data_IF_824950284764
#
_entry.id   IF_824950284764
#
_cell.length_a   1.000
_cell.length_b   1.000
_cell.length_c   1.000
_cell.angle_alpha   90.00
_cell.angle_beta   90.00
_cell.angle_gamma   90.00
#
_symmetry.space_group_name_H-M   'P 1'
#
loop_
_entity.id
_entity.type
_entity.pdbx_description
1 polymer ?
#
# COMPACT_ATOMS: atom_id res chain seq x y z
N UNK A 1 -11.48 38.68 -18.12
CA UNK A 1 -10.25 38.34 -17.22
C UNK A 1 -10.69 38.89 -15.70
N UNK A 2 -11.78 39.74 -16.10
CA UNK A 2 -12.17 40.84 -14.31
C UNK A 2 -12.46 40.09 -13.41
N UNK A 3 -14.30 39.14 -14.16
CA UNK A 3 -15.19 38.55 -13.55
C UNK A 3 -14.83 37.46 -12.30
N UNK A 4 -13.27 36.47 -13.22
CA UNK A 4 -13.06 35.19 -12.31
C UNK A 4 -11.94 35.81 -11.13
N UNK A 5 -11.58 37.22 -11.01
CA UNK A 5 -11.02 37.37 -9.74
C UNK A 5 -11.85 37.99 -8.70
N UNK A 6 -12.75 38.40 -8.99
CA UNK A 6 -13.61 38.89 -7.86
C UNK A 6 -14.50 37.69 -7.95
N UNK A 7 -14.82 36.23 -8.24
CA UNK A 7 -15.14 35.21 -7.47
C UNK A 7 -14.53 34.46 -6.90
N UNK A 8 -13.24 34.70 -7.05
CA UNK A 8 -12.32 33.90 -6.30
C UNK A 8 -12.19 35.24 -5.02
N UNK A 9 -11.97 36.11 -4.90
CA UNK A 9 -12.06 36.94 -3.64
C UNK A 9 -13.58 36.77 -2.98
N UNK A 10 -14.62 36.57 -3.34
CA UNK A 10 -15.95 36.45 -2.50
C UNK A 10 -15.85 35.59 -2.22
N UNK A 11 -15.13 34.45 -2.45
CA UNK A 11 -14.81 32.89 -1.93
C UNK A 11 -14.08 32.58 -0.74
N UNK A 12 -12.96 33.63 -1.18
CA UNK A 12 -11.86 33.86 0.27
C UNK A 12 -12.57 34.77 1.12
N UNK A 13 -13.52 35.54 0.97
CA UNK A 13 -14.19 35.85 2.12
C UNK A 13 -15.28 35.26 2.95
N UNK A 14 -15.82 34.90 2.07
CA UNK A 14 -16.83 33.40 2.53
C UNK A 14 -15.94 32.73 3.88
N UNK A 15 -14.77 32.32 3.58
CA UNK A 15 -13.62 31.35 4.02
C UNK A 15 -14.00 32.09 5.39
N UNK A 16 -13.37 33.53 5.43
CA UNK A 16 -12.86 34.05 6.51
C UNK A 16 -14.33 34.28 7.41
N UNK A 17 -15.59 34.28 7.34
CA UNK A 17 -16.67 34.30 7.70
C UNK A 17 -17.37 33.01 8.36
N UNK A 18 -16.70 31.75 8.36
CA UNK A 18 -16.88 30.49 8.93
C UNK A 18 -16.08 30.31 9.50
N UNK A 19 -14.93 30.35 10.34
CA UNK A 19 -13.99 30.19 11.02
C UNK A 19 -13.99 30.76 12.72
N UNK A 20 -15.45 31.59 13.05
CA UNK A 20 -16.08 32.05 14.07
C UNK A 20 -17.33 31.50 14.73
N UNK A 21 -17.34 29.80 15.05
CA UNK A 21 -18.38 28.91 16.05
C UNK A 21 -17.49 28.35 16.69
N UNK A 22 -17.36 29.13 18.31
CA UNK A 22 -16.35 29.14 19.74
C UNK A 22 -17.82 28.01 19.83
N UNK A 23 -17.35 26.88 20.66
CA UNK A 23 -17.77 25.38 21.20
C UNK A 23 -17.58 25.95 22.46
N UNK A 24 -18.52 26.97 23.09
CA UNK A 24 -18.76 26.99 24.28
C UNK A 24 -19.49 25.81 25.31
N UNK A 25 -19.11 24.90 25.70
CA UNK A 25 -19.61 23.65 26.50
C UNK A 25 -19.92 24.62 27.87
N UNK A 26 -21.36 24.57 28.37
CA UNK A 26 -21.67 24.80 29.85
C UNK A 26 -21.37 23.42 30.25
N UNK A 27 -20.13 23.79 31.30
CA UNK A 27 -20.83 23.15 32.17
C UNK A 27 -21.64 23.39 33.52
N UNK A 28 -22.66 23.13 33.68
CA UNK A 28 -23.77 23.27 34.96
C UNK A 28 -23.50 23.23 35.98
N UNK A 29 -23.54 24.21 36.99
CA UNK A 29 -23.08 24.41 38.46
C UNK A 29 -24.38 23.73 39.26
N UNK A 30 -24.81 23.13 39.98
CA UNK A 30 -25.23 22.83 41.25
C UNK A 30 -24.98 22.88 42.52
N UNK A 31 -25.24 23.64 43.59
CA UNK A 31 -24.97 23.43 44.81
C UNK A 31 -25.53 22.82 45.96
N UNK A 32 -25.19 22.34 46.95
CA UNK A 32 -26.25 21.75 48.44
C UNK A 32 -24.92 20.80 48.86
N UNK A 33 -24.61 20.72 50.26
CA UNK A 33 -25.07 21.72 51.27
C UNK A 33 -23.92 21.36 52.68
N UNK A 34 -23.59 22.04 53.40
CA UNK A 34 -22.57 22.15 54.73
C UNK A 34 -22.65 21.61 55.47
N UNK A 35 -21.51 21.16 56.24
CA UNK A 35 -21.29 21.51 57.50
C UNK A 35 -20.16 20.50 58.25
N UNK A 36 -19.70 21.53 58.90
CA UNK A 36 -18.43 21.61 60.27
C UNK A 36 -16.63 21.37 59.79
N UNK A 37 -16.09 22.43 60.53
CA UNK A 37 -14.65 22.29 60.89
C UNK A 37 -14.21 21.43 61.85
N UNK A 38 -12.93 21.61 62.48
CA UNK A 38 -11.61 22.61 61.97
C UNK A 38 -9.82 22.07 61.69
N UNK A 39 -9.11 22.70 61.62
CA UNK A 39 -7.90 22.95 61.35
C UNK A 39 -6.88 21.95 61.13
N UNK A 40 -6.24 21.94 60.28
CA UNK A 40 -4.25 22.08 60.19
C UNK A 40 -4.14 23.02 58.62
N UNK A 41 -3.22 23.60 59.37
CA UNK A 41 -2.47 24.88 58.25
C UNK A 41 -1.18 24.06 57.56
N UNK A 42 -1.81 23.17 56.29
CA UNK A 42 -0.75 22.71 55.12
C UNK A 42 -0.03 23.52 54.13
N UNK A 43 0.72 24.47 54.55
CA UNK A 43 1.44 25.23 53.69
C UNK A 43 1.57 24.10 52.37
N UNK A 44 0.92 24.19 51.63
CA UNK A 44 0.85 24.21 49.83
C UNK A 44 1.51 25.36 49.32
N UNK A 45 2.48 25.13 49.15
CA UNK A 45 3.41 25.82 48.54
C UNK A 45 3.08 25.82 47.34
N UNK A 46 2.23 26.47 46.14
CA UNK A 46 2.30 26.58 44.86
C UNK A 46 3.22 26.49 44.15
N UNK A 47 4.19 25.77 44.23
CA UNK A 47 5.14 25.98 43.34
C UNK A 47 4.35 26.69 41.71
N UNK A 48 4.58 27.81 41.54
CA UNK A 48 4.21 27.89 40.22
C UNK A 48 4.76 27.32 38.91
N UNK A 49 3.41 27.08 37.84
CA UNK A 49 3.37 26.55 36.74
C UNK A 49 4.33 27.17 35.84
N UNK A 50 5.36 27.01 35.71
CA UNK A 50 6.57 27.41 34.83
C UNK A 50 6.53 27.67 33.39
N UNK A 51 5.62 27.00 33.13
CA UNK A 51 4.56 26.92 31.77
C UNK A 51 3.51 26.85 31.65
N UNK A 52 2.87 27.89 30.69
CA UNK A 52 1.30 27.93 30.32
C UNK A 52 1.15 28.83 28.74
N UNK A 53 0.10 28.12 28.61
CA UNK A 53 -0.65 28.44 27.15
C UNK A 53 0.37 27.78 26.03
N UNK A 54 0.16 26.61 26.04
CA UNK A 54 0.79 25.79 24.99
C UNK A 54 -0.06 25.16 24.12
N UNK A 55 0.39 25.88 23.00
CA UNK A 55 -0.28 25.68 21.21
C UNK A 55 0.57 24.30 20.47
N UNK A 56 0.40 23.25 19.75
CA UNK A 56 1.04 22.81 18.85
C UNK A 56 0.59 22.82 17.74
N UNK A 57 1.67 23.16 16.76
CA UNK A 57 0.79 22.78 15.32
C UNK A 57 1.75 21.96 14.42
N UNK A 58 1.29 21.10 13.51
CA UNK A 58 2.38 20.47 12.33
C UNK A 58 2.32 20.81 11.01
N UNK A 59 2.86 21.53 10.38
CA UNK A 59 2.23 22.07 9.03
C UNK A 59 3.54 20.78 7.84
N UNK A 60 2.74 20.19 6.95
CA UNK A 60 3.62 18.76 6.34
C UNK A 60 3.76 19.47 4.77
N UNK A 61 4.78 18.92 3.97
CA UNK A 61 5.04 18.90 2.23
C UNK A 61 5.35 17.98 1.86
N UNK A 62 4.99 17.32 1.50
CA UNK A 62 5.84 16.06 0.17
C UNK A 62 6.19 16.85 -0.71
N UNK A 63 7.59 16.25 -0.58
CA UNK A 63 8.93 16.78 -1.71
C UNK A 63 9.11 15.66 -2.66
N UNK A 64 9.16 16.20 -4.19
CA UNK A 64 8.95 15.86 -5.08
C UNK A 64 10.49 14.32 -5.10
N UNK A 65 10.28 13.22 -5.61
CA UNK A 65 10.63 12.49 -5.88
C UNK A 65 12.43 12.63 -6.11
N UNK A 66 13.71 12.16 -5.66
CA UNK A 66 14.48 12.25 -5.79
C UNK A 66 15.02 11.02 -6.97
N UNK A 67 15.66 12.14 -8.18
CA UNK A 67 15.73 11.44 -9.14
C UNK A 67 17.21 10.18 -8.58
N UNK A 68 17.33 8.87 -8.47
CA UNK A 68 18.00 8.33 -8.47
C UNK A 68 18.15 6.99 -9.73
N UNK A 69 18.81 6.50 -10.05
CA UNK A 69 19.23 5.64 -11.17
C UNK A 69 18.79 4.29 -10.80
N UNK A 70 18.29 3.92 -11.58
CA UNK A 70 17.33 2.67 -11.75
C UNK A 70 18.51 1.23 -11.41
N UNK A 71 18.72 0.84 -10.43
CA UNK A 71 19.05 -0.11 -9.99
C UNK A 71 18.28 -1.59 -10.92
N UNK A 72 18.64 -2.33 -11.96
CA UNK A 72 18.34 -3.52 -12.68
C UNK A 72 18.42 -4.44 -11.48
N UNK A 73 17.24 -4.65 -11.01
CA UNK A 73 17.36 -5.65 -10.03
C UNK A 73 16.93 -6.77 -11.36
N UNK A 74 17.78 -8.16 -10.95
CA UNK A 74 17.51 -9.56 -12.07
C UNK A 74 17.23 -10.36 -11.01
N UNK A 75 15.89 -10.79 -10.64
CA UNK A 75 16.03 -12.18 -10.30
C UNK A 75 15.74 -13.49 -10.83
N UNK A 76 15.93 -13.84 -11.26
CA UNK A 76 16.13 -15.34 -11.64
C UNK A 76 15.33 -16.55 -10.68
N UNK A 77 14.50 -16.91 -10.82
CA UNK A 77 13.46 -17.95 -10.74
C UNK A 77 12.04 -18.69 -11.45
N UNK A 78 12.52 -19.83 -12.06
CA UNK A 78 11.71 -19.61 -12.97
C UNK A 78 10.14 -20.66 -12.69
N UNK A 79 9.37 -19.73 -12.13
CA UNK A 79 7.72 -20.44 -11.54
C UNK A 79 7.36 -19.83 -12.70
N UNK A 80 6.54 -21.08 -12.84
CA UNK A 80 5.53 -21.73 -13.90
C UNK A 80 4.76 -20.81 -14.53
N UNK A 81 4.69 -19.91 -13.89
CA UNK A 81 3.87 -18.91 -14.03
C UNK A 81 4.39 -17.20 -13.64
N UNK A 82 4.63 -16.50 -14.18
CA UNK A 82 4.86 -15.05 -13.51
C UNK A 82 4.64 -14.74 -12.18
N UNK A 83 4.94 -14.84 -11.70
CA UNK A 83 4.70 -14.13 -10.28
C UNK A 83 4.02 -12.69 -9.97
N UNK A 84 4.02 -12.50 -10.86
CA UNK A 84 2.97 -10.91 -11.47
C UNK A 84 1.73 -11.07 -12.00
N UNK A 85 1.30 -12.83 -12.29
CA UNK A 85 0.06 -13.50 -12.95
C UNK A 85 -0.37 -13.63 -11.81
N UNK A 86 -1.72 -12.98 -12.41
CA UNK A 86 -3.43 -13.95 -12.03
C UNK A 86 -4.18 -15.37 -12.65
N UNK A 87 -3.24 -15.73 -13.14
CA UNK A 87 -3.02 -16.83 -14.04
C UNK A 87 -2.80 -17.96 -12.92
N UNK A 88 -3.00 -18.71 -12.80
CA UNK A 88 -2.94 -20.21 -11.48
C UNK A 88 -3.28 -21.74 -12.13
N UNK A 89 -2.73 -22.68 -11.81
CA UNK A 89 -3.38 -24.34 -11.34
C UNK A 89 -3.91 -24.24 -9.94
N UNK A 90 -5.05 -24.58 -10.07
CA UNK A 90 -6.03 -24.58 -8.76
C UNK A 90 -6.47 -26.17 -8.87
N UNK A 91 -6.15 -26.60 -8.00
CA UNK A 91 -6.61 -28.34 -7.48
C UNK A 91 -8.17 -28.42 -7.44
N UNK A 92 -8.65 -29.51 -8.43
CA UNK A 92 -10.49 -29.42 -8.36
C UNK A 92 -10.47 -30.16 -6.57
N UNK A 93 -11.82 -29.22 -6.78
CA UNK A 93 -12.60 -29.31 -5.63
C UNK A 93 -13.90 -29.98 -5.29
N UNK A 94 -14.47 -30.69 -6.77
CA UNK A 94 -15.57 -31.23 -7.15
C UNK A 94 -16.40 -29.65 -7.89
N UNK A 95 -16.06 -28.73 -7.71
CA UNK A 95 -16.74 -27.83 -8.37
C UNK A 95 -15.54 -26.96 -9.28
N UNK A 96 -15.92 -26.30 -10.35
CA UNK A 96 -15.19 -24.98 -11.56
C UNK A 96 -15.16 -24.66 -10.48
N UNK A 97 -13.50 -23.92 -10.36
CA UNK A 97 -13.32 -22.45 -9.83
C UNK A 97 -13.96 -21.50 -10.46
N UNK A 98 -14.03 -20.24 -10.46
CA UNK A 98 -14.65 -18.87 -11.32
C UNK A 98 -13.64 -18.55 -12.20
N UNK A 99 -13.65 -17.89 -12.98
CA UNK A 99 -12.20 -17.62 -13.99
C UNK A 99 -11.35 -19.04 -14.65
N UNK A 100 -12.11 -20.16 -14.48
CA UNK A 100 -11.87 -21.77 -15.28
C UNK A 100 -11.28 -20.85 -16.24
N UNK A 101 -10.27 -21.49 -17.23
CA UNK A 101 -10.23 -20.97 -18.74
C UNK A 101 -10.80 -22.25 -19.28
N UNK A 102 -11.53 -21.57 -20.41
CA UNK A 102 -11.94 -22.53 -21.47
C UNK A 102 -12.23 -22.35 -22.43
N UNK A 103 -12.88 -23.16 -23.53
CA UNK A 103 -12.78 -23.04 -24.76
C UNK A 103 -13.90 -23.99 -25.07
N UNK A 104 -14.84 -22.84 -26.37
CA UNK A 104 -15.80 -23.23 -26.79
C UNK A 104 -15.00 -24.10 -28.27
N UNK A 105 -15.18 -25.69 -28.23
CA UNK A 105 -15.20 -26.96 -29.18
C UNK A 105 -15.97 -27.26 -29.96
N UNK A 106 -16.25 -25.83 -30.99
CA UNK A 106 -16.59 -26.35 -32.32
C UNK A 106 -17.26 -27.51 -33.07
N UNK A 107 -15.83 -28.08 -32.99
CA UNK A 107 -16.26 -29.87 -33.80
C UNK A 107 -17.25 -30.81 -32.74
N UNK A 108 -17.11 -30.08 -31.63
CA UNK A 108 -18.67 -31.04 -30.83
C UNK A 108 -19.78 -30.63 -29.81
N UNK A 109 -19.23 -28.89 -30.40
CA UNK A 109 -20.65 -28.32 -29.83
C UNK A 109 -20.92 -28.50 -28.08
N UNK A 110 -19.06 -28.37 -27.52
CA UNK A 110 -19.29 -28.17 -25.95
C UNK A 110 -18.14 -27.46 -25.35
N UNK A 111 -18.45 -27.11 -23.94
CA UNK A 111 -17.54 -25.84 -23.32
C UNK A 111 -16.58 -26.90 -23.00
N UNK A 112 -14.96 -26.88 -23.38
CA UNK A 112 -13.87 -27.64 -22.20
C UNK A 112 -12.77 -26.77 -21.86
N UNK A 113 -13.06 -27.00 -20.38
CA UNK A 113 -11.74 -26.27 -19.36
C UNK A 113 -10.32 -26.87 -19.79
N UNK A 114 -9.37 -26.47 -19.52
CA UNK A 114 -7.82 -26.45 -19.27
C UNK A 114 -7.71 -27.25 -17.89
N UNK A 115 -7.63 -28.15 -18.17
CA UNK A 115 -6.74 -29.19 -16.83
C UNK A 115 -5.74 -29.90 -16.80
N UNK A 116 -4.67 -30.28 -15.96
CA UNK A 116 -3.82 -30.84 -15.87
C UNK A 116 -3.75 -32.11 -14.75
N UNK A 117 -3.08 -33.11 -14.94
CA UNK A 117 -2.50 -33.96 -13.98
C UNK A 117 -0.81 -34.16 -14.19
N UNK A 118 -0.41 -33.82 -13.18
CA UNK A 118 1.15 -33.54 -13.47
C UNK A 118 1.24 -32.93 -14.04
N UNK A 119 2.05 -32.68 -15.05
CA UNK A 119 2.50 -32.34 -16.31
C UNK A 119 1.65 -32.16 -17.72
N UNK A 120 0.74 -33.05 -17.57
CA UNK A 120 0.06 -33.19 -18.96
C UNK A 120 -1.54 -32.41 -18.86
N UNK A 121 -1.57 -31.47 -19.50
CA UNK A 121 -2.73 -31.13 -19.86
C UNK A 121 -3.51 -31.65 -20.78
N UNK A 122 -4.94 -31.29 -20.56
CA UNK A 122 -5.88 -32.02 -21.54
C UNK A 122 -7.04 -30.86 -21.34
N UNK A 123 -8.94 -31.42 -20.94
CA UNK A 123 -9.83 -31.02 -20.87
C UNK A 123 -10.44 -31.57 -19.92
N UNK A 124 -11.01 -30.98 -19.26
CA UNK A 124 -12.28 -31.35 -18.70
C UNK A 124 -13.53 -31.14 -18.74
N UNK A 125 -14.60 -31.60 -19.20
CA UNK A 125 -15.90 -31.24 -19.73
C UNK A 125 -17.03 -31.97 -18.39
N UNK A 126 -17.83 -30.92 -18.10
CA UNK A 126 -18.80 -31.50 -16.74
C UNK A 126 -19.70 -32.72 -17.76
N UNK A 127 -19.70 -32.76 -18.69
CA UNK A 127 -20.95 -33.56 -19.82
C UNK A 127 -19.98 -35.08 -19.29
N UNK A 128 -18.83 -35.01 -19.38
CA UNK A 128 -18.01 -36.16 -20.05
C UNK A 128 -17.55 -36.73 -18.32
N UNK A 129 -18.01 -36.26 -16.98
CA UNK A 129 -17.75 -36.84 -15.52
C UNK A 129 -16.93 -35.60 -15.31
N UNK A 130 -16.47 -35.88 -13.73
CA UNK A 130 -15.78 -34.91 -13.01
C UNK A 130 -14.41 -36.08 -13.19
N UNK A 131 -13.83 -35.50 -14.82
CA UNK A 131 -12.35 -35.62 -14.85
C UNK A 131 -11.71 -35.28 -16.00
N UNK A 132 -10.35 -35.16 -15.80
CA UNK A 132 -9.57 -34.39 -16.23
C UNK A 132 -9.11 -35.75 -17.63
N UNK A 133 -9.66 -35.50 -18.74
CA UNK A 133 -9.18 -36.32 -19.46
C UNK A 133 -8.09 -35.87 -20.80
N UNK A 134 -6.84 -36.55 -20.45
CA UNK A 134 -5.60 -36.29 -20.77
C UNK A 134 -4.78 -37.62 -21.61
N UNK A 135 -4.06 -36.94 -22.47
CA UNK A 135 -3.22 -37.38 -23.39
C UNK A 135 -1.83 -38.23 -22.82
N UNK A 136 -1.48 -39.52 -22.65
CA UNK A 136 -0.57 -40.16 -22.18
C UNK A 136 -0.14 -41.74 -22.54
N UNK A 137 1.26 -41.73 -23.40
CA UNK A 137 1.82 -42.55 -23.92
C UNK A 137 1.11 -43.43 -24.84
N UNK A 138 0.40 -42.66 -25.97
CA UNK A 138 -0.38 -43.05 -26.84
C UNK A 138 -1.69 -43.70 -26.27
N UNK A 139 -2.57 -43.32 -25.40
CA UNK A 139 -3.63 -43.38 -24.56
C UNK A 139 -4.12 -41.94 -24.03
N UNK A 140 -5.55 -42.50 -23.95
CA UNK A 140 -6.25 -41.27 -23.29
C UNK A 140 -6.71 -42.14 -21.38
N UNK A 141 -5.96 -41.08 -20.64
CA UNK A 141 -6.23 -41.42 -19.26
C UNK A 141 -6.86 -40.53 -19.22
N UNK A 142 -7.66 -40.88 -17.94
CA UNK A 142 -9.31 -39.69 -17.02
C UNK A 142 -8.37 -39.73 -15.74
N UNK A 143 -8.62 -38.44 -14.69
CA UNK A 143 -8.31 -38.69 -13.17
C UNK A 143 -9.22 -37.60 -12.66
N UNK A 144 -9.70 -38.37 -11.37
CA UNK A 144 -10.62 -36.89 -10.44
C UNK A 144 -9.75 -36.39 -9.59
N UNK A 145 -8.21 -36.55 -9.49
CA UNK A 145 -7.63 -35.35 -9.12
C UNK A 145 -6.48 -34.77 -9.79
N UNK A 146 -7.34 -33.91 -10.17
CA UNK A 146 -6.71 -32.94 -10.90
C UNK A 146 -6.51 -31.13 -11.11
N UNK A 147 -5.97 -30.35 -11.84
CA UNK A 147 -5.80 -28.91 -11.08
C UNK A 147 -6.78 -28.29 -12.86
N UNK A 148 -7.42 -27.17 -12.46
CA UNK A 148 -7.89 -26.18 -13.42
C UNK A 148 -6.95 -25.25 -13.92
N UNK A 149 -7.29 -24.84 -14.76
CA UNK A 149 -6.48 -23.20 -14.77
C UNK A 149 -7.48 -22.18 -15.19
N UNK A 150 -6.66 -21.41 -14.25
CA UNK A 150 -7.78 -20.26 -13.59
C UNK A 150 -7.13 -19.08 -13.75
N UNK A 151 -7.66 -18.03 -14.52
CA UNK A 151 -7.42 -16.53 -14.77
C UNK A 151 -8.28 -15.73 -13.86
N UNK A 152 -7.85 -15.86 -12.65
CA UNK A 152 -8.52 -14.86 -11.43
C UNK A 152 -8.74 -13.51 -12.01
N UNK A 153 -10.02 -13.20 -12.03
CA UNK A 153 -11.00 -11.52 -12.36
C UNK A 153 -10.94 -11.78 -13.94
N UNK A 154 -10.98 -12.68 -14.56
CA UNK A 154 -9.97 -12.62 -16.15
C UNK A 154 -9.01 -11.33 -16.20
N UNK A 155 -8.08 -11.11 -15.32
CA UNK A 155 -7.06 -10.27 -15.15
C UNK A 155 -6.07 -10.28 -16.57
N UNK A 156 -5.48 -11.62 -16.75
CA UNK A 156 -4.41 -11.42 -17.81
C UNK A 156 -5.05 -11.83 -19.14
N UNK A 157 -5.00 -10.80 -20.25
CA UNK A 157 -5.42 -11.30 -21.62
C UNK A 157 -4.71 -12.94 -21.88
N UNK A 158 -5.54 -13.37 -22.61
CA UNK A 158 -5.25 -15.01 -22.66
C UNK A 158 -4.88 -15.06 -24.48
N UNK A 159 -4.31 -15.66 -25.28
CA UNK A 159 -4.39 -15.44 -26.54
C UNK A 159 -3.81 -17.00 -27.38
N UNK A 160 -4.20 -17.32 -28.22
CA UNK A 160 -4.03 -18.44 -28.75
C UNK A 160 -2.94 -18.11 -30.06
N UNK A 161 -2.04 -18.71 -29.86
CA UNK A 161 -1.03 -18.65 -30.98
C UNK A 161 -0.81 -19.67 -31.93
N UNK A 162 -0.27 -19.89 -33.16
CA UNK A 162 0.04 -20.65 -34.49
C UNK A 162 0.64 -21.58 -33.68
N UNK A 163 1.16 -22.52 -33.67
CA UNK A 163 2.33 -23.34 -33.74
C UNK A 163 2.08 -24.41 -35.07
N UNK A 164 3.29 -25.20 -34.88
CA UNK A 164 4.01 -26.42 -35.61
C UNK A 164 5.01 -26.39 -35.46
N UNK A 165 5.44 -28.29 -35.51
CA UNK A 165 6.63 -28.84 -35.76
C UNK A 165 7.77 -28.68 -33.99
N UNK A 166 6.82 -28.52 -33.15
CA UNK A 166 7.34 -28.41 -31.70
C UNK A 166 6.97 -26.69 -31.39
N UNK A 167 7.03 -25.84 -32.55
CA UNK A 167 7.12 -24.45 -32.42
C UNK A 167 6.17 -23.91 -31.31
N UNK A 168 6.98 -22.74 -29.64
CA UNK A 168 5.91 -22.55 -28.92
C UNK A 168 6.73 -20.89 -28.52
N UNK A 169 5.55 -20.30 -29.08
CA UNK A 169 5.59 -18.74 -28.61
C UNK A 169 6.48 -18.49 -27.45
N UNK A 170 6.19 -17.15 -27.20
CA UNK A 170 7.22 -16.65 -25.91
C UNK A 170 5.72 -16.43 -24.87
N UNK A 171 5.83 -16.38 -23.98
CA UNK A 171 5.38 -16.26 -22.72
C UNK A 171 3.89 -17.55 -23.05
N UNK A 172 4.00 -18.33 -23.58
CA UNK A 172 3.24 -20.17 -23.71
C UNK A 172 2.54 -20.26 -21.84
N UNK A 173 1.57 -20.68 -22.02
CA UNK A 173 1.77 -21.55 -20.30
C UNK A 173 1.80 -22.71 -20.20
N UNK A 174 3.09 -23.39 -19.48
CA UNK A 174 3.53 -24.46 -19.43
C UNK A 174 2.83 -25.30 -17.89
N UNK A 175 2.69 -26.65 -18.38
CA UNK A 175 1.89 -27.20 -17.47
C UNK A 175 2.63 -27.73 -16.23
N UNK A 176 3.74 -27.67 -15.64
CA UNK A 176 4.84 -27.71 -15.27
C UNK A 176 5.86 -27.06 -15.21
N UNK A 177 7.01 -26.95 -13.89
CA UNK A 177 8.24 -26.74 -13.79
C UNK A 177 9.25 -27.28 -14.62
N UNK A 178 8.78 -29.33 -14.37
CA UNK A 178 9.79 -30.22 -14.66
C UNK A 178 10.07 -30.27 -16.23
N UNK A 179 9.05 -30.11 -16.92
CA UNK A 179 9.16 -30.57 -18.79
C UNK A 179 8.19 -29.58 -19.12
N UNK A 180 8.82 -29.07 -20.50
CA UNK A 180 8.49 -28.10 -21.55
C UNK A 180 6.97 -28.93 -22.25
N UNK A 181 6.14 -28.80 -21.36
CA UNK A 181 4.70 -29.14 -21.89
C UNK A 181 4.21 -28.01 -21.55
N UNK A 182 3.27 -27.67 -23.07
CA UNK A 182 2.58 -26.50 -22.79
C UNK A 182 0.82 -27.06 -23.06
N UNK A 183 -0.10 -26.18 -22.71
CA UNK A 183 -1.42 -26.21 -22.52
C UNK A 183 -1.47 -25.50 -24.27
N UNK A 184 -2.22 -26.57 -25.26
CA UNK A 184 -2.20 -26.47 -26.79
C UNK A 184 -4.03 -26.72 -27.09
N UNK A 185 -4.01 -26.34 -28.09
CA UNK A 185 -5.55 -26.66 -29.07
C UNK A 185 -5.23 -27.14 -30.29
N UNK A 186 -5.93 -27.68 -31.10
CA UNK A 186 -6.49 -27.58 -32.21
C UNK A 186 -7.86 -27.20 -32.55
N UNK A 187 -7.83 -27.64 -33.93
CA UNK A 187 -9.54 -27.32 -34.27
C UNK A 187 -10.66 -28.57 -33.54
N UNK A 188 -10.07 -29.89 -33.42
CA UNK A 188 -10.85 -31.01 -32.43
C UNK A 188 -11.06 -30.75 -30.93
N UNK A 189 -10.04 -29.80 -30.05
CA UNK A 189 -10.18 -29.72 -28.82
C UNK A 189 -8.70 -29.23 -28.12
N UNK A 190 -8.74 -29.07 -26.60
CA UNK A 190 -7.52 -29.30 -25.87
C UNK A 190 -6.37 -30.61 -25.86
N UNK A 191 -5.76 -30.23 -25.59
CA UNK A 191 -4.37 -31.48 -25.31
C UNK A 191 -3.20 -30.43 -24.60
N UNK A 192 -1.92 -31.23 -25.20
CA UNK A 192 -0.48 -30.80 -25.00
C UNK A 192 0.27 -30.55 -25.73
N UNK A 193 1.32 -29.62 -26.20
CA UNK A 193 2.30 -29.31 -26.85
C UNK A 193 3.35 -29.99 -26.22
N UNK A 194 4.05 -30.96 -26.49
CA UNK A 194 5.55 -31.17 -26.58
C UNK A 194 6.34 -30.87 -27.08
N UNK A 195 7.05 -29.90 -27.56
CA UNK A 195 8.27 -29.97 -28.48
C UNK A 195 9.48 -30.73 -28.58
N UNK A 196 9.89 -32.12 -27.57
CA UNK A 196 10.58 -32.52 -27.46
C UNK A 196 10.25 -33.52 -29.00
N UNK A 197 9.21 -33.97 -28.93
CA UNK A 197 8.76 -34.69 -30.12
C UNK A 197 7.74 -34.01 -31.13
N UNK A 198 7.38 -32.86 -31.07
CA UNK A 198 7.54 -31.83 -32.10
C UNK A 198 6.29 -32.08 -32.29
N UNK A 199 5.07 -32.36 -31.34
CA UNK A 199 3.75 -32.96 -31.97
C UNK A 199 2.74 -31.84 -30.61
N UNK A 200 1.41 -31.39 -30.91
CA UNK A 200 0.38 -31.08 -30.25
C UNK A 200 -0.04 -33.01 -30.27
N UNK A 201 -0.47 -33.17 -29.22
CA UNK A 201 -1.04 -34.28 -28.64
C UNK A 201 -2.21 -33.83 -28.09
N UNK A 202 -3.70 -34.94 -28.65
CA UNK A 202 -5.20 -34.40 -28.15
C UNK A 202 -5.50 -35.75 -27.61
N UNK A 203 -6.55 -35.65 -26.70
CA UNK A 203 -7.68 -36.77 -25.82
C UNK A 203 -8.48 -36.94 -27.10
N UNK A 204 -8.67 -38.06 -27.23
CA UNK A 204 -10.26 -37.71 -27.94
C UNK A 204 -10.82 -39.38 -28.44
N UNK A 205 -12.22 -39.23 -27.57
CA UNK A 205 -12.57 -40.43 -27.96
C UNK A 205 -12.08 -42.21 -26.91
N UNK A 206 -10.60 -41.94 -26.17
CA UNK A 206 -10.47 -42.83 -25.83
C UNK A 206 -8.61 -42.98 -26.60
N UNK A 207 -8.43 -42.72 -27.52
CA UNK A 207 -7.26 -42.95 -28.20
C UNK A 207 -6.62 -41.30 -28.39
N UNK A 208 -5.26 -41.37 -28.34
CA UNK A 208 -4.35 -40.05 -28.43
C UNK A 208 -4.01 -40.07 -29.44
N UNK A 209 -4.61 -38.76 -30.23
CA UNK A 209 -3.86 -38.32 -31.42
C UNK A 209 -2.85 -37.63 -31.57
N UNK A 210 -2.14 -37.35 -32.35
CA UNK A 210 -0.94 -36.25 -32.58
C UNK A 210 -1.05 -35.42 -34.08
N UNK A 211 -0.40 -34.29 -33.66
CA UNK A 211 -0.33 -32.91 -35.01
C UNK A 211 0.79 -32.87 -34.88
N UNK A 212 1.64 -32.27 -35.88
CA UNK A 212 3.11 -32.08 -36.14
C UNK A 212 2.57 -30.63 -36.66
N UNK A 213 0.64 -30.29 -37.66
CA UNK A 213 0.78 -29.11 -37.92
C UNK A 213 -0.15 -29.07 -37.72
N UNK A 214 -0.34 -27.79 -37.58
CA UNK A 214 -2.00 -26.45 -36.99
C UNK A 214 -2.49 -27.24 -35.75
N UNK A 215 -1.55 -26.61 -34.70
CA UNK A 215 -2.33 -26.09 -33.35
C UNK A 215 -1.95 -24.98 -32.95
N UNK A 216 -2.36 -24.83 -31.92
CA UNK A 216 -2.14 -22.99 -31.41
C UNK A 216 -1.81 -23.54 -29.78
N UNK A 217 -0.79 -22.65 -29.37
CA UNK A 217 -0.30 -23.19 -28.11
C UNK A 217 -1.27 -21.48 -27.22
N UNK A 218 -1.47 -21.79 -25.74
CA UNK A 218 -2.15 -20.82 -25.28
C UNK A 218 -0.95 -20.19 -24.33
N UNK A 219 -1.28 -18.76 -25.23
CA UNK A 219 -0.12 -17.61 -24.20
C UNK A 219 -0.60 -16.82 -23.58
N UNK A 220 0.09 -15.88 -23.02
CA UNK A 220 -0.57 -14.55 -21.65
C UNK A 220 0.25 -13.27 -22.68
N UNK A 221 -0.73 -12.00 -23.23
CA UNK A 221 -0.08 -10.92 -23.55
C UNK A 221 0.39 -10.22 -22.36
N UNK A 222 2.32 -9.85 -23.09
CA UNK A 222 2.58 -8.93 -22.41
C UNK A 222 2.89 -7.98 -22.79
N UNK A 223 2.49 -7.39 -23.71
CA UNK A 223 1.82 -6.15 -24.38
C UNK A 223 1.42 -4.80 -23.20
N UNK A 224 1.51 -5.04 -22.13
CA UNK A 224 1.52 -4.03 -21.61
C UNK A 224 2.16 -2.60 -21.86
N UNK A 225 1.41 -1.38 -21.11
CA UNK A 225 2.33 -0.51 -21.91
C UNK A 225 2.38 0.70 -20.25
N UNK A 226 1.36 0.22 -19.99
CA UNK A 226 0.90 1.13 -18.33
C UNK A 226 0.50 0.25 -17.32
N UNK A 227 0.73 0.60 -16.05
CA UNK A 227 0.22 0.17 -14.78
C UNK A 227 -0.01 1.29 -14.13
N UNK A 228 -1.23 1.14 -13.42
CA UNK A 228 -2.13 2.28 -12.92
C UNK A 228 -2.33 1.39 -11.49
N UNK A 229 -1.86 2.15 -10.42
CA UNK A 229 -2.87 1.40 -9.18
C UNK A 229 -3.36 2.96 -8.16
N UNK A 230 -4.56 2.54 -8.23
CA UNK A 230 -5.31 3.26 -7.70
C UNK A 230 -6.55 3.15 -6.87
N UNK A 231 -7.22 3.60 -6.03
CA UNK A 231 -8.53 3.06 -4.77
C UNK A 231 -7.93 2.32 -3.88
N UNK A 232 -7.03 3.33 -3.06
CA UNK A 232 -6.48 2.85 -2.24
C UNK A 232 -7.18 2.47 -1.07
N UNK A 233 -7.24 1.77 -0.14
CA UNK A 233 -8.14 1.58 0.91
C UNK A 233 -7.01 0.66 1.92
N UNK A 234 -6.83 1.89 3.20
CA UNK A 234 -6.06 1.45 4.23
C UNK A 234 -7.12 0.42 5.40
N UNK A 235 -6.68 -0.23 6.02
CA UNK A 235 -7.25 -1.27 6.97
C UNK A 235 -6.86 -0.28 8.57
N UNK A 236 -7.49 0.46 8.69
CA UNK A 236 -7.10 1.05 10.10
C UNK A 236 -6.88 0.47 11.26
N UNK A 237 -7.69 -0.22 11.30
CA UNK A 237 -8.36 -1.07 12.45
C UNK A 237 -7.19 -2.38 12.64
N UNK A 238 -6.36 -2.56 11.56
CA UNK A 238 -5.23 -3.69 11.40
C UNK A 238 -4.54 -2.93 11.67
N UNK A 239 -4.18 -1.64 11.69
CA UNK A 239 -2.81 -0.68 11.94
C UNK A 239 -2.20 -1.39 13.20
N UNK A 240 -0.47 -1.72 12.85
CA UNK A 240 0.22 -2.11 13.90
C UNK A 240 1.63 -0.78 13.85
N UNK A 241 0.76 -0.11 14.91
CA UNK A 241 1.97 1.17 15.37
C UNK A 241 2.59 1.14 16.74
N UNK A 242 4.07 1.31 16.18
CA UNK A 242 5.55 1.15 17.35
C UNK A 242 5.85 2.84 17.88
N UNK A 243 5.57 3.34 18.77
CA UNK A 243 5.84 4.28 19.61
C UNK A 243 7.28 3.77 20.24
N UNK A 244 8.23 4.49 19.10
CA UNK A 244 9.69 4.68 19.65
C UNK A 244 9.64 5.58 20.98
N UNK A 245 11.22 5.22 21.68
CA UNK A 245 11.53 6.84 23.01
C UNK A 245 11.55 8.13 22.47
N UNK A 246 11.34 9.06 23.33
CA UNK A 246 11.14 10.15 22.79
C UNK A 246 12.36 10.69 22.29
N UNK A 247 12.57 11.41 21.55
CA UNK A 247 14.10 11.99 20.77
C UNK A 247 13.76 13.80 21.07
N UNK A 248 14.95 14.81 21.54
CA UNK A 248 14.81 15.95 21.36
C UNK A 248 14.96 16.71 19.36
N UNK A 249 14.17 17.50 19.96
CA UNK A 249 13.77 18.32 18.71
C UNK A 249 14.81 19.32 18.39
N UNK A 250 14.78 20.03 19.16
CA UNK A 250 15.59 21.45 19.36
C UNK A 250 15.77 21.72 21.05
N UNK A 251 16.72 22.03 21.21
CA UNK A 251 17.15 22.53 22.62
C UNK A 251 17.11 24.39 22.60
N UNK A 252 16.47 24.89 23.30
CA UNK A 252 16.74 26.63 23.55
C UNK A 252 16.88 27.26 24.93
N UNK A 253 17.56 28.08 25.49
CA UNK A 253 18.05 28.52 26.91
C UNK A 253 17.60 30.39 26.47
N UNK A 254 16.76 30.70 27.55
CA UNK A 254 16.07 31.54 27.93
C UNK A 254 16.51 32.31 29.15
N UNK A 255 17.40 33.80 29.14
CA UNK A 255 17.80 34.08 29.98
C UNK A 255 17.01 35.24 30.54
N UNK A 256 16.80 34.91 31.76
CA UNK A 256 16.59 36.61 32.76
C UNK A 256 17.37 37.09 33.61
N UNK A 257 18.24 38.25 33.04
CA UNK A 257 19.08 38.94 33.86
C UNK A 257 18.59 39.96 34.78
N UNK A 258 17.34 40.27 34.69
CA UNK A 258 16.63 41.10 35.42
C UNK A 258 15.81 40.64 37.28
N UNK A 259 15.75 41.41 37.77
CA UNK A 259 15.33 40.91 39.24
C UNK A 259 13.70 41.20 39.45
N UNK A 260 13.06 41.02 38.76
CA UNK A 260 11.83 40.87 38.93
C UNK A 260 11.86 39.51 37.51
N UNK A 261 10.63 38.64 37.96
CA UNK A 261 10.27 37.48 37.39
C UNK A 261 9.60 37.88 35.67
N UNK A 262 10.41 37.39 34.93
CA UNK A 262 9.88 37.43 33.32
C UNK A 262 9.06 36.74 32.87
N UNK A 263 8.25 36.96 32.14
CA UNK A 263 7.38 35.91 31.21
C UNK A 263 7.41 36.06 29.88
N UNK A 264 8.16 34.97 29.33
CA UNK A 264 8.26 34.63 27.80
C UNK A 264 7.55 34.16 27.03
N UNK A 265 6.83 34.58 25.43
CA UNK A 265 6.00 33.48 24.89
C UNK A 265 6.94 33.64 23.88
N UNK A 266 7.34 32.04 23.40
CA UNK A 266 8.56 31.34 22.61
C UNK A 266 8.29 30.57 21.89
N UNK A 267 8.18 30.56 20.83
CA UNK A 267 8.20 29.33 19.99
C UNK A 267 9.39 28.47 19.42
N UNK A 268 8.89 27.49 19.53
CA UNK A 268 10.11 26.02 19.02
C UNK A 268 9.65 25.41 17.76
N UNK A 269 10.39 25.34 16.74
CA UNK A 269 10.27 24.85 15.78
C UNK A 269 10.91 24.18 14.97
N UNK A 270 10.74 23.44 14.44
CA UNK A 270 11.58 22.27 13.87
C UNK A 270 11.20 21.12 12.47
N UNK A 271 11.86 20.72 11.58
CA UNK A 271 11.06 20.56 10.17
C UNK A 271 12.19 18.78 10.55
N UNK A 272 11.50 17.74 10.29
CA UNK A 272 11.41 16.50 10.38
C UNK A 272 11.06 15.71 8.75
N UNK A 273 12.06 14.49 8.38
CA UNK A 273 11.89 13.98 7.08
C UNK A 273 10.87 12.63 7.88
N UNK A 274 10.09 12.57 6.91
CA UNK A 274 9.28 11.33 7.35
C UNK A 274 9.11 10.60 6.23
N UNK A 275 9.04 8.98 5.98
CA UNK A 275 9.43 8.25 4.97
C UNK A 275 7.87 7.19 5.02
N UNK A 276 7.81 7.06 3.86
CA UNK A 276 6.07 6.22 3.18
C UNK A 276 6.39 5.55 2.52
N UNK A 277 6.38 4.09 2.33
CA UNK A 277 6.68 3.64 1.51
C UNK A 277 5.19 2.29 1.27
N UNK A 278 5.29 1.63 0.32
CA UNK A 278 3.74 0.60 -0.12
C UNK A 278 4.85 -0.36 -0.81
N UNK A 279 4.32 -1.32 0.27
CA UNK A 279 4.69 -2.99 0.00
C UNK A 279 3.76 -3.71 -0.83
N UNK A 280 3.47 -4.23 -2.07
CA UNK A 280 2.07 -5.22 -2.71
C UNK A 280 2.52 -6.39 -2.90
N UNK A 281 1.51 -7.69 -2.39
CA UNK A 281 1.51 -8.88 -2.62
C UNK A 281 1.72 -9.68 -3.64
N UNK A 282 1.40 -8.81 -5.18
CA UNK A 282 1.83 -8.76 -6.31
C UNK A 282 3.09 -7.86 -6.47
N UNK A 283 3.96 -8.56 -7.41
CA UNK A 283 5.11 -7.80 -8.30
C UNK A 283 4.46 -7.27 -9.70
N UNK A 284 5.28 -6.68 -9.80
CA UNK A 284 4.43 -5.76 -11.45
C UNK A 284 5.04 -5.61 -12.16
N UNK A 285 4.75 -5.57 -13.92
CA UNK A 285 5.17 -6.01 -14.50
C UNK A 285 6.93 -4.86 -15.59
N UNK A 286 8.20 -5.88 -14.73
CA UNK A 286 9.20 -5.55 -15.47
C UNK A 286 9.30 -4.81 -16.45
N UNK A 287 9.99 -3.65 -16.77
CA UNK A 287 10.09 -2.36 -17.67
C UNK A 287 8.80 -1.80 -18.47
N UNK A 288 7.88 -1.83 -17.78
CA UNK A 288 6.79 -1.06 -17.51
C UNK A 288 6.66 -0.08 -16.38
N UNK A 289 6.16 1.19 -16.93
CA UNK A 289 6.08 1.59 -15.77
C UNK A 289 4.65 2.19 -14.85
N UNK A 290 5.02 1.79 -13.73
CA UNK A 290 4.18 1.67 -12.80
C UNK A 290 3.46 3.31 -12.03
N UNK A 291 2.50 4.09 -12.60
CA UNK A 291 1.90 4.81 -11.40
C UNK A 291 1.18 4.36 -10.22
N UNK A 292 1.03 4.98 -9.02
CA UNK A 292 0.41 4.63 -7.76
C UNK A 292 0.13 5.98 -7.44
N UNK A 293 -1.09 6.18 -6.89
CA UNK A 293 -2.54 7.04 -6.37
C UNK A 293 -2.79 6.83 -5.21
N UNK A 294 -2.26 7.91 -4.23
CA UNK A 294 -3.05 7.18 -3.22
C UNK A 294 -2.60 8.55 -2.10
N UNK A 295 -3.61 8.45 -0.53
CA UNK A 295 -3.05 9.41 0.24
C UNK A 295 -1.99 8.76 1.00
N UNK A 296 -1.48 9.66 2.41
CA UNK A 296 -0.59 9.32 3.07
C UNK A 296 -1.12 9.42 4.29
N UNK A 297 -1.02 7.90 4.89
CA UNK A 297 -0.91 8.15 6.34
C UNK A 297 -0.66 8.43 7.12
N UNK A 298 -1.12 9.42 8.34
CA UNK A 298 -0.47 9.65 9.17
C UNK A 298 -0.62 9.89 10.66
N UNK A 299 -0.12 10.50 11.39
CA UNK A 299 -0.77 10.37 12.93
C UNK A 299 -1.27 11.75 13.63
N UNK A 300 -2.04 12.14 13.96
CA UNK A 300 -3.17 13.62 14.38
C UNK A 300 -3.95 13.36 15.43
N UNK A 301 -3.10 14.34 16.97
CA UNK A 301 -4.10 13.79 17.82
C UNK A 301 -4.67 12.53 18.16
N UNK A 302 -3.52 11.71 18.15
CA UNK A 302 -3.42 9.91 18.73
C UNK A 302 -4.36 9.58 18.05
N UNK A 303 -4.76 9.88 16.48
CA UNK A 303 -5.63 9.14 15.45
C UNK A 303 -4.55 9.13 14.28
N UNK A 304 -5.14 7.92 13.55
CA UNK A 304 -4.87 7.69 12.50
C UNK A 304 -5.60 8.48 11.18
N UNK A 305 -5.16 9.28 10.27
CA UNK A 305 -5.55 10.22 9.22
C UNK A 305 -5.09 10.34 7.96
N UNK A 306 -5.63 10.22 6.84
CA UNK A 306 -5.29 10.48 5.65
C UNK A 306 -4.60 11.45 4.92
N UNK A 307 -4.32 12.16 4.14
CA UNK A 307 -4.03 12.40 2.86
C UNK A 307 -4.62 12.76 2.15
N UNK A 308 -4.82 14.07 1.32
CA UNK A 308 -5.37 14.02 -0.11
C UNK A 308 -4.34 13.22 -0.87
N UNK A 309 -4.81 12.28 -1.83
CA UNK A 309 -4.58 11.51 -2.70
C UNK A 309 -2.80 12.05 -3.85
N UNK A 310 -2.15 11.82 -3.51
CA UNK A 310 -0.95 11.83 -4.46
C UNK A 310 -0.84 10.79 -5.64
N UNK A 311 -0.43 11.46 -6.35
CA UNK A 311 0.28 10.22 -7.64
C UNK A 311 2.18 10.56 -7.67
N UNK A 312 2.65 9.08 -7.66
CA UNK A 312 3.96 9.12 -7.84
C UNK A 312 4.21 7.91 -8.90
N UNK A 313 5.50 7.58 -9.31
CA UNK A 313 5.99 6.52 -10.41
C UNK A 313 6.71 5.44 -9.16
N UNK A 314 5.41 4.31 -8.97
CA UNK A 314 5.89 3.52 -8.39
C UNK A 314 7.31 2.44 -8.62
N UNK A 315 7.75 2.06 -7.71
CA UNK A 315 9.07 1.06 -7.90
C UNK A 315 9.37 0.01 -6.29
N UNK A 316 9.36 -0.98 -6.18
CA UNK A 316 9.71 -1.78 -5.38
C UNK A 316 10.81 -1.44 -4.39
N UNK A 317 11.18 -1.16 -2.74
CA UNK A 317 11.54 -0.40 -2.53
C UNK A 317 12.00 0.76 -2.18
N UNK A 318 11.42 1.78 -2.81
CA UNK A 318 11.75 3.06 -2.67
C UNK A 318 10.77 3.83 -1.89
N UNK A 319 10.38 4.37 -1.02
CA UNK A 319 10.08 5.64 -0.28
C UNK A 319 9.32 7.12 -0.91
N UNK A 320 8.50 7.35 -0.91
CA UNK A 320 8.41 8.80 -0.69
C UNK A 320 8.81 9.72 0.74
N UNK A 321 9.30 10.71 0.59
CA UNK A 321 9.61 11.62 1.64
C UNK A 321 8.46 12.32 1.60
N UNK A 322 8.28 13.14 3.30
CA UNK A 322 7.60 13.82 3.16
C UNK A 322 8.25 14.72 4.42
N UNK A 323 8.58 15.79 4.35
CA UNK A 323 8.94 17.15 5.70
C UNK A 323 7.37 17.50 6.16
N UNK A 324 8.07 17.32 7.58
CA UNK A 324 6.75 17.69 8.78
C UNK A 324 7.66 18.47 9.65
N UNK A 325 6.93 20.05 9.66
CA UNK A 325 7.58 21.26 10.08
C UNK A 325 6.72 21.30 11.30
N UNK A 326 7.12 20.75 12.67
CA UNK A 326 6.15 20.91 14.23
C UNK A 326 6.68 22.08 14.60
N UNK A 327 5.67 22.78 15.08
CA UNK A 327 6.15 24.27 16.00
C UNK A 327 4.87 23.87 17.80
N UNK A 328 5.96 24.51 18.76
CA UNK A 328 5.18 24.86 19.83
C UNK A 328 5.40 26.29 20.28
N UNK A 329 4.68 26.98 20.73
CA UNK A 329 4.54 28.12 21.50
C UNK A 329 3.95 27.65 22.53
N UNK A 330 4.35 28.71 23.67
CA UNK A 330 4.45 28.09 24.51
C UNK A 330 4.72 29.57 25.61
N UNK A 331 4.33 30.36 26.76
CA UNK A 331 4.70 30.70 27.77
C UNK A 331 5.25 30.35 28.97
N UNK A 332 6.44 30.83 29.31
CA UNK A 332 7.55 30.35 30.45
C UNK A 332 7.90 31.26 31.28
N UNK A 333 7.17 31.24 32.73
CA UNK A 333 7.93 32.59 33.49
C UNK A 333 9.20 32.41 34.29
N UNK A 334 10.60 32.57 34.07
CA UNK A 334 11.82 32.95 34.13
C UNK A 334 12.14 33.64 35.36
N UNK A 335 12.71 32.65 36.61
CA UNK A 335 12.92 33.67 38.03
C UNK A 335 13.87 34.91 37.22
N UNK A 336 14.40 35.87 38.42
CA UNK A 336 15.56 37.16 38.40
C UNK A 336 16.55 36.42 38.39
N UNK A 337 17.40 36.87 37.28
CA UNK A 337 18.88 36.01 37.67
C UNK A 337 19.12 34.70 37.10
N UNK A 338 18.16 34.32 36.54
CA UNK A 338 17.77 32.50 36.24
C UNK A 338 17.96 32.57 34.83
N UNK A 339 18.99 31.27 33.90
CA UNK A 339 18.53 30.70 32.87
C UNK A 339 17.04 29.43 32.82
N UNK A 340 16.61 29.62 31.87
CA UNK A 340 16.03 28.42 31.82
C UNK A 340 16.13 27.51 30.55
N UNK A 341 16.19 26.60 30.60
CA UNK A 341 16.82 25.20 29.01
C UNK A 341 15.33 24.81 28.74
N UNK A 342 14.88 24.92 27.60
CA UNK A 342 13.86 24.08 27.30
C UNK A 342 14.35 23.60 26.13
N UNK A 343 13.67 21.97 26.31
CA UNK A 343 13.43 21.22 24.86
C UNK A 343 12.24 20.94 24.51
N UNK A 344 12.22 21.04 23.17
CA UNK A 344 11.30 20.68 22.16
C UNK A 344 11.09 18.58 22.05
N UNK A 345 10.21 18.02 22.66
CA UNK A 345 10.72 16.79 22.31
C UNK A 345 9.51 15.98 21.86
N UNK A 346 9.62 15.27 21.14
CA UNK A 346 8.51 14.55 20.18
C UNK A 346 8.98 12.68 20.18
N UNK A 347 8.15 11.85 20.02
CA UNK A 347 7.99 10.55 19.53
C UNK A 347 8.58 10.30 18.59
N UNK A 348 9.02 8.95 18.03
CA UNK A 348 8.64 8.56 16.43
C UNK A 348 7.89 7.39 16.65
N UNK A 349 7.48 7.41 15.67
CA UNK A 349 6.20 6.07 15.66
C UNK A 349 6.58 5.32 13.96
N UNK A 350 6.55 3.75 14.15
CA UNK A 350 7.02 3.25 12.98
C UNK A 350 5.48 2.34 12.83
N UNK A 351 4.81 2.63 11.46
CA UNK A 351 3.20 2.54 11.65
C UNK A 351 3.53 1.39 10.04
N UNK A 352 2.52 0.00 10.57
CA UNK A 352 2.16 -0.64 9.19
C UNK A 352 0.78 -1.24 9.02
N UNK A 353 0.29 -0.59 8.16
CA UNK A 353 -0.54 -0.78 7.94
C UNK A 353 -1.19 -1.38 6.41
N UNK A 354 -2.41 -2.83 6.39
CA UNK A 354 -2.42 -3.61 5.66
C UNK A 354 -3.53 -2.61 4.82
N UNK A 355 -3.64 -3.12 3.43
CA UNK A 355 -4.10 -2.31 2.46
C UNK A 355 -4.79 -3.15 1.08
N UNK A 356 -6.08 -2.37 0.61
CA UNK A 356 -6.48 -3.11 -0.76
C UNK A 356 -6.40 -1.89 -1.77
N UNK A 357 -5.90 -2.15 -3.13
CA UNK A 357 -6.15 -1.37 -4.26
C UNK A 357 -6.35 -1.92 -5.18
N UNK A 358 -6.86 -1.22 -6.20
CA UNK A 358 -7.33 -1.40 -7.48
C UNK A 358 -5.76 -1.22 -8.73
N UNK A 359 -5.47 -2.59 -9.13
CA UNK A 359 -4.51 -2.52 -10.13
C UNK A 359 -5.36 -2.81 -11.72
N UNK A 360 -4.61 -1.50 -12.18
CA UNK A 360 -5.27 -1.42 -13.76
C UNK A 360 -4.21 -1.98 -14.54
N UNK A 361 -4.12 -2.97 -15.52
CA UNK A 361 -2.94 -2.99 -16.72
C UNK A 361 -3.66 -2.08 -18.00
N UNK A 362 -2.89 -1.48 -18.89
CA UNK A 362 -3.51 -1.20 -19.82
C UNK A 362 -2.34 -1.71 -20.83
N UNK A 363 -3.28 -2.02 -21.64
CA UNK A 363 -2.42 -2.96 -23.37
C UNK A 363 -2.22 -2.11 -24.41
N UNK A 364 -0.88 -2.13 -25.22
CA UNK A 364 -0.55 -1.66 -26.89
C UNK A 364 -1.72 -1.54 -27.27
N UNK A 365 -2.59 -2.34 -27.67
CA UNK A 365 -3.84 -2.78 -28.52
C UNK A 365 -4.86 -1.65 -27.68
N UNK A 366 -5.13 -1.18 -26.74
CA UNK A 366 -5.43 -0.42 -26.16
C UNK A 366 -6.47 -0.74 -25.26
N UNK A 367 -6.52 -2.29 -25.12
CA UNK A 367 -7.58 -2.68 -23.99
C UNK A 367 -7.21 -2.80 -22.33
N UNK A 368 -7.88 -2.70 -21.58
CA UNK A 368 -7.84 -3.04 -20.54
C UNK A 368 -8.22 -3.80 -19.26
N UNK A 369 -7.65 -4.25 -18.45
CA UNK A 369 -7.94 -5.27 -17.48
C UNK A 369 -7.64 -4.65 -16.18
N UNK A 370 -8.00 -5.17 -14.73
CA UNK A 370 -7.99 -4.35 -13.86
C UNK A 370 -8.19 -5.89 -12.79
N UNK A 371 -7.54 -5.79 -12.08
CA UNK A 371 -7.93 -6.65 -10.55
C UNK A 371 -7.75 -5.92 -9.13
N UNK A 372 -7.98 -6.76 -8.16
CA UNK A 372 -7.50 -6.07 -6.80
C UNK A 372 -6.47 -7.01 -6.07
N UNK A 373 -5.79 -5.87 -5.69
CA UNK A 373 -4.54 -6.22 -5.16
C UNK A 373 -4.65 -5.82 -3.53
N UNK A 374 -3.60 -6.34 -2.55
CA UNK A 374 -3.23 -6.49 -1.32
C UNK A 374 -1.44 -5.96 -1.35
N UNK A 375 -1.51 -5.06 -0.08
CA UNK A 375 -0.57 -4.61 0.27
C UNK A 375 -0.60 -3.96 2.00
N UNK A 376 0.83 -4.18 2.24
CA UNK A 376 1.20 -3.31 3.51
C UNK A 376 1.95 -1.63 2.80
N UNK A 377 1.17 -0.97 3.73
CA UNK A 377 1.89 -0.18 4.31
C UNK A 377 3.14 0.17 5.41
N UNK A 378 4.01 0.91 5.03
CA UNK A 378 5.28 1.18 6.26
C UNK A 378 5.76 2.41 6.01
N UNK A 379 5.23 3.53 6.95
CA UNK A 379 5.72 4.68 7.86
C UNK A 379 6.05 5.18 8.45
N UNK A 380 7.38 5.96 8.72
CA UNK A 380 8.23 6.37 9.64
C UNK A 380 8.05 7.83 10.11
N UNK A 381 7.02 8.01 10.97
CA UNK A 381 6.57 9.59 11.43
C UNK A 381 6.82 10.30 12.52
N UNK A 382 6.90 11.69 12.78
CA UNK A 382 6.93 12.23 14.30
C UNK A 382 5.84 12.37 14.37
N UNK A 383 5.33 12.63 15.91
CA UNK A 383 4.32 12.93 16.54
C UNK A 383 4.27 12.86 17.93
N UNK A 384 3.19 13.77 18.45
CA UNK A 384 3.40 14.17 20.15
C UNK A 384 4.64 14.89 20.59
N UNK A 385 4.15 16.22 19.96
CA UNK A 385 5.08 17.03 20.04
C UNK A 385 5.05 17.49 21.55
N UNK A 386 6.15 17.86 22.47
CA UNK A 386 5.69 18.51 23.83
C UNK A 386 7.05 19.56 23.82
N UNK A 387 6.62 20.30 25.01
CA UNK A 387 8.18 20.77 25.69
C UNK A 387 8.33 20.51 26.94
N UNK A 388 9.60 20.14 27.19
CA UNK A 388 10.31 19.84 29.13
C UNK A 388 11.03 21.05 29.38
N UNK A 389 10.85 21.55 30.36
CA UNK A 389 11.55 22.48 30.49
C UNK A 389 12.79 21.81 31.99
N UNK A 390 13.94 22.11 31.79
CA UNK A 390 15.22 21.67 32.99
C UNK A 390 15.13 22.88 33.79
N UNK A 391 15.07 22.74 35.04
CA UNK A 391 15.34 23.50 36.19
C UNK A 391 16.32 24.32 36.05
N UNK A 392 15.50 25.51 36.31
CA UNK A 392 16.39 27.05 35.39
C UNK A 392 17.75 27.08 36.37
N UNK A 393 18.31 27.41 35.65
CA UNK A 393 19.78 27.53 36.99
C UNK A 393 20.17 29.12 36.84
N UNK A 394 20.75 29.40 37.97
CA UNK A 394 21.22 31.18 38.48
C UNK A 394 22.35 31.34 36.94
N UNK A 395 21.77 32.61 36.69
CA UNK A 395 23.25 32.84 35.99
C UNK A 395 24.40 33.35 35.93
N UNK A 396 25.66 32.62 35.94
CA UNK A 396 26.79 32.83 35.72
C UNK A 396 27.11 34.13 36.16
N UNK A 397 27.64 35.12 37.21
CA UNK A 397 28.11 36.67 37.24
C UNK A 397 27.09 37.48 37.26
N UNK A 398 25.55 37.12 37.74
CA UNK A 398 24.35 37.81 37.74
C UNK A 398 24.51 39.08 38.73
N UNK A 399 24.19 40.21 38.76
CA UNK A 399 24.42 41.26 39.64
C UNK A 399 23.46 40.96 40.75
N UNK A 400 23.39 40.98 41.94
CA UNK A 400 22.76 40.95 42.96
C UNK A 400 21.43 41.69 43.20
N UNK A 401 20.13 41.26 43.14
CA UNK A 401 19.13 42.11 42.79
C UNK A 401 18.95 43.23 44.43
N UNK A 402 18.97 44.13 44.34
CA UNK A 402 18.59 45.36 45.14
C UNK A 402 17.44 45.55 45.72
#
# INVERSE_FOLDING_TARGET
QTLTLCYFQLLLLLLLALSSVSLQDTVKNRPLDENDHPLTPDLKERVPEIIANVSVSTVRRILPPTKSRHKRQVNSYVDVFDKNSKLRWENWLGYLPNGSVSIYNNYDDRIDYVCKVGCHSGFYNPRKGPFCHYPYYSKVIKDRSFEVLVNEDDFEILEWKKGSSGSVPEYSVRSCSSDEIYVGKNKYGLGKVYPKDKCFYLPWEGDEYWYKVSYEVLTTNMGVSRELISDVKYNIEQAKILKKPPKVLKRSTINNANCDPVSKTTTLSKTTLETNSWGLSVSLMIGVRATFETGIPFLAEGKLDITLEIMFQYSKGKSVTEESTHSVSFTINVPPNHRCTVKMMSYSYDTKIPFTARLKRTYRNGKTKSTTISGTYHGVHTADVYVEVERCEPLPNAKPCT
#
